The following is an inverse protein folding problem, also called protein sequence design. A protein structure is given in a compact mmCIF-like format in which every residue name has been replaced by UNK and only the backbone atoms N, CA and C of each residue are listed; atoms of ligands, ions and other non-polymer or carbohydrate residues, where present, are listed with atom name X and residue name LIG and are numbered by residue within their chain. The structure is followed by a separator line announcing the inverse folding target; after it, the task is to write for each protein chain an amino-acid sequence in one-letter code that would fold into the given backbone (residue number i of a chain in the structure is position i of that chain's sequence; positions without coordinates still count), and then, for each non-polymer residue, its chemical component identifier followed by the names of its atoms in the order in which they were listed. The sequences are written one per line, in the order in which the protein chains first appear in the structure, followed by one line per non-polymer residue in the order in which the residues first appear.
data_IF_869965846822
#
_entry.id   IF_869965846822
#
_cell.length_a   1.000
_cell.length_b   1.000
_cell.length_c   1.000
_cell.angle_alpha   90.00
_cell.angle_beta   90.00
_cell.angle_gamma   90.00
#
_symmetry.space_group_name_H-M   'P 1'
#
loop_
_entity.id
_entity.type
_entity.pdbx_description
1 polymer ?
#
# COMPACT_ATOMS: atom_id res chain seq x y z
N UNK A 1 -13.40 -35.17 -29.82
CA UNK A 1 -12.36 -34.13 -29.77
C UNK A 1 -12.30 -33.21 -28.98
N UNK A 2 -11.14 -33.70 -28.06
CA UNK A 2 -11.12 -32.99 -26.71
C UNK A 2 -10.68 -31.23 -27.22
N UNK A 3 -11.50 -30.42 -26.91
CA UNK A 3 -10.49 -29.54 -26.91
C UNK A 3 -10.18 -28.75 -26.23
N UNK A 4 -8.38 -28.58 -26.92
CA UNK A 4 -6.94 -28.64 -25.73
C UNK A 4 -7.24 -26.52 -25.32
N UNK A 5 -7.82 -27.02 -23.90
CA UNK A 5 -7.53 -25.75 -23.41
C UNK A 5 -5.85 -24.86 -23.31
N UNK A 6 -5.86 -24.23 -24.30
CA UNK A 6 -4.40 -23.78 -24.56
C UNK A 6 -4.19 -22.79 -23.11
N UNK A 7 -3.58 -23.13 -21.96
CA UNK A 7 -3.14 -22.67 -21.03
C UNK A 7 -2.02 -21.00 -21.82
N UNK A 8 -3.04 -19.75 -21.56
CA UNK A 8 -2.72 -18.31 -21.92
C UNK A 8 -1.22 -18.56 -21.19
N UNK A 9 -0.38 -18.18 -22.23
CA UNK A 9 1.26 -17.77 -21.50
C UNK A 9 1.18 -16.88 -20.17
N UNK A 10 1.56 -17.57 -19.33
CA UNK A 10 1.82 -16.88 -18.04
C UNK A 10 2.67 -15.67 -17.79
N UNK A 11 3.72 -15.66 -18.60
CA UNK A 11 4.50 -14.39 -18.95
C UNK A 11 3.55 -13.42 -19.54
N UNK A 12 3.18 -13.37 -20.45
CA UNK A 12 2.30 -11.86 -20.58
C UNK A 12 1.81 -10.74 -19.90
N UNK A 13 0.99 -12.49 -18.78
CA UNK A 13 -0.11 -11.90 -18.16
C UNK A 13 0.92 -11.11 -16.88
N UNK A 14 1.72 -11.72 -16.77
CA UNK A 14 2.83 -11.07 -15.52
C UNK A 14 3.03 -9.85 -16.07
N UNK A 15 4.05 -9.60 -17.06
CA UNK A 15 4.55 -7.95 -17.63
C UNK A 15 3.46 -7.26 -17.37
N UNK A 16 2.30 -7.57 -17.94
CA UNK A 16 0.85 -6.34 -18.42
C UNK A 16 0.68 -6.31 -16.57
N UNK A 17 0.42 -7.00 -15.74
CA UNK A 17 0.07 -6.80 -14.21
C UNK A 17 1.34 -5.68 -13.78
N UNK A 18 2.12 -5.82 -14.05
CA UNK A 18 3.60 -5.14 -13.60
C UNK A 18 3.52 -4.05 -13.93
N UNK A 19 3.00 -3.54 -15.45
CA UNK A 19 2.89 -1.98 -16.03
C UNK A 19 1.57 -1.37 -15.93
N UNK A 20 0.34 -1.95 -15.44
CA UNK A 20 -0.70 -2.15 -15.12
C UNK A 20 -0.54 -1.33 -13.35
N UNK A 21 0.02 -1.92 -12.71
CA UNK A 21 1.23 -1.42 -11.27
C UNK A 21 1.60 -0.44 -11.13
N UNK A 22 2.72 -0.15 -12.16
CA UNK A 22 3.72 1.10 -12.16
C UNK A 22 2.60 2.19 -12.80
N UNK A 23 1.82 2.24 -13.80
CA UNK A 23 1.05 3.23 -14.08
C UNK A 23 0.30 3.59 -13.02
N UNK A 24 -0.52 3.10 -12.13
CA UNK A 24 -1.38 2.79 -10.67
C UNK A 24 -0.37 3.87 -9.96
N UNK A 25 1.05 3.22 -9.70
CA UNK A 25 1.99 4.01 -8.87
C UNK A 25 2.75 5.05 -9.54
N UNK A 26 2.28 5.62 -10.66
CA UNK A 26 2.65 7.43 -11.51
C UNK A 26 3.73 7.07 -12.21
N UNK A 27 4.60 6.04 -12.25
CA UNK A 27 5.59 5.68 -13.40
C UNK A 27 4.79 5.26 -14.57
N UNK A 28 4.52 6.78 -15.22
CA UNK A 28 3.86 6.64 -16.24
C UNK A 28 4.56 7.07 -17.88
N UNK A 29 5.73 6.68 -17.96
CA UNK A 29 6.64 6.93 -18.85
C UNK A 29 7.48 5.87 -18.90
N UNK A 30 7.96 5.34 -20.17
CA UNK A 30 8.22 3.63 -20.40
C UNK A 30 9.86 4.14 -19.91
N UNK A 31 10.78 5.43 -19.59
CA UNK A 31 12.02 5.57 -19.18
C UNK A 31 11.65 5.41 -18.01
N UNK A 32 11.11 5.97 -17.08
CA UNK A 32 10.28 5.60 -15.26
C UNK A 32 9.48 3.95 -15.07
N UNK A 33 9.14 3.27 -16.27
CA UNK A 33 9.09 1.92 -16.33
C UNK A 33 10.07 0.96 -16.48
N UNK A 34 11.24 1.36 -17.23
CA UNK A 34 12.47 0.40 -17.46
C UNK A 34 13.38 0.39 -16.12
N UNK A 35 13.56 1.10 -15.51
CA UNK A 35 14.20 0.96 -14.17
C UNK A 35 13.11 -0.27 -13.46
N UNK A 36 12.03 -0.33 -13.10
CA UNK A 36 11.57 -1.52 -12.69
C UNK A 36 11.04 -2.99 -13.25
N UNK A 37 11.14 -2.48 -14.43
CA UNK A 37 11.08 -3.99 -15.22
C UNK A 37 12.36 -4.46 -15.91
N UNK A 38 12.52 -5.70 -15.37
CA UNK A 38 13.48 -6.39 -16.20
C UNK A 38 13.36 -6.83 -17.79
N UNK A 39 13.00 -5.75 -18.55
CA UNK A 39 12.76 -6.22 -20.15
C UNK A 39 13.14 -5.07 -20.90
N UNK A 40 13.61 -5.83 -22.14
CA UNK A 40 14.23 -4.65 -23.41
C UNK A 40 13.41 -3.55 -23.52
N UNK A 41 13.67 -2.40 -24.05
CA UNK A 41 12.77 -1.43 -24.68
C UNK A 41 11.79 -1.83 -25.69
N UNK A 42 12.30 -2.96 -26.19
CA UNK A 42 10.96 -2.97 -27.77
C UNK A 42 10.38 -4.02 -26.89
N UNK A 43 10.08 -4.99 -26.24
CA UNK A 43 9.57 -5.61 -25.32
C UNK A 43 8.80 -4.66 -24.73
N UNK A 44 9.28 -3.83 -23.69
CA UNK A 44 8.53 -2.79 -22.90
C UNK A 44 7.18 -1.92 -24.17
N UNK A 45 7.60 -2.03 -24.94
CA UNK A 45 6.62 -0.52 -25.98
C UNK A 45 5.90 -2.12 -26.72
N UNK A 46 6.30 -3.07 -27.10
CA UNK A 46 5.42 -4.27 -27.92
C UNK A 46 4.46 -4.19 -26.61
N UNK A 47 4.56 -4.44 -25.12
CA UNK A 47 3.40 -4.24 -24.41
C UNK A 47 2.48 -3.66 -24.27
N UNK A 48 3.11 -1.93 -24.35
CA UNK A 48 2.29 -1.19 -24.23
C UNK A 48 1.33 -0.51 -25.56
N UNK A 49 1.68 -1.42 -26.56
CA UNK A 49 0.98 -1.09 -27.68
C UNK A 49 -0.21 -1.53 -27.38
N UNK A 50 0.03 -2.80 -27.69
CA UNK A 50 -1.27 -4.31 -26.93
C UNK A 50 -1.98 -3.37 -25.98
N UNK A 51 -1.47 -2.82 -24.91
CA UNK A 51 -2.76 -2.95 -24.12
C UNK A 51 -3.30 -1.65 -23.97
N UNK A 52 -2.95 -0.72 -25.05
CA UNK A 52 -3.38 0.26 -25.91
C UNK A 52 -4.70 -0.07 -26.81
N UNK A 53 -4.00 -1.14 -27.57
CA UNK A 53 -5.24 -1.59 -28.42
C UNK A 53 -6.59 -2.33 -27.76
N UNK A 54 -6.00 -2.84 -26.42
CA UNK A 54 -6.56 -3.57 -25.76
C UNK A 54 -7.71 -2.38 -24.65
N UNK A 55 -7.34 -1.26 -25.04
CA UNK A 55 -8.28 0.16 -23.90
C UNK A 55 -7.92 -0.42 -22.75
N UNK A 56 -6.59 -1.12 -22.07
CA UNK A 56 -5.99 -0.96 -21.02
C UNK A 56 -5.48 0.28 -20.08
N UNK A 57 -5.25 1.06 -21.28
CA UNK A 57 -4.20 2.16 -21.05
C UNK A 57 -4.86 3.45 -22.20
N UNK A 58 -4.57 4.75 -21.60
CA UNK A 58 -4.62 5.81 -23.13
C UNK A 58 -3.34 6.31 -22.79
N UNK A 59 -3.03 7.04 -23.99
CA UNK A 59 -1.96 8.25 -23.89
C UNK A 59 -2.27 9.26 -23.89
N UNK A 60 -2.26 9.49 -22.54
CA UNK A 60 -2.19 11.38 -22.02
C UNK A 60 -1.39 12.20 -22.88
N UNK A 61 -0.20 12.09 -22.90
CA UNK A 61 0.63 12.94 -23.72
C UNK A 61 1.86 11.66 -24.52
N UNK A 62 2.69 12.79 -25.11
CA UNK A 62 3.73 11.59 -26.00
C UNK A 62 4.62 10.93 -24.81
N UNK A 63 4.78 9.36 -24.80
CA UNK A 63 5.32 8.66 -24.02
C UNK A 63 4.73 8.94 -22.58
N UNK A 64 3.44 9.81 -22.08
CA UNK A 64 2.64 9.21 -20.98
C UNK A 64 1.42 8.58 -21.17
N UNK A 65 1.44 7.80 -20.09
CA UNK A 65 0.48 6.64 -20.37
C UNK A 65 -0.52 6.82 -18.95
N UNK A 66 -1.91 6.68 -18.81
CA UNK A 66 -2.73 6.71 -17.80
C UNK A 66 -3.71 5.06 -17.94
N UNK A 67 -3.53 4.86 -16.65
CA UNK A 67 -4.78 3.71 -16.98
C UNK A 67 -6.50 4.05 -17.02
N UNK A 68 -7.28 3.50 -18.14
CA UNK A 68 -8.50 3.78 -18.35
C UNK A 68 -8.95 2.90 -17.21
N UNK A 69 -10.52 3.31 -16.82
CA UNK A 69 -11.81 2.65 -16.26
C UNK A 69 -11.45 0.85 -16.34
N UNK A 70 -11.39 0.48 -17.23
CA UNK A 70 -10.94 -0.90 -17.60
C UNK A 70 -9.64 -1.36 -16.82
N UNK A 71 -8.62 -0.52 -17.36
CA UNK A 71 -7.06 -0.67 -16.66
C UNK A 71 -7.13 -1.31 -15.45
N UNK A 72 -8.31 0.18 -14.49
CA UNK A 72 -8.31 0.60 -13.35
C UNK A 72 -8.63 -1.13 -12.89
N UNK A 73 -9.78 -1.33 -13.27
CA UNK A 73 -10.39 -2.71 -13.02
C UNK A 73 -9.57 -3.85 -12.91
N UNK A 74 -8.90 -4.32 -14.04
CA UNK A 74 -7.92 -5.39 -14.17
C UNK A 74 -7.07 -5.03 -13.18
N UNK A 75 -6.14 -4.05 -13.07
CA UNK A 75 -5.43 -3.89 -12.23
C UNK A 75 -5.92 -4.26 -10.46
N UNK A 76 -7.21 -3.90 -10.37
CA UNK A 76 -7.73 -3.93 -9.10
C UNK A 76 -8.34 -5.41 -8.95
N UNK A 77 -8.45 -6.32 -10.11
CA UNK A 77 -8.68 -7.87 -9.89
C UNK A 77 -6.94 -8.38 -9.83
N UNK A 78 -5.94 -8.26 -10.41
CA UNK A 78 -5.11 -8.78 -10.24
C UNK A 78 -4.83 -8.55 -8.84
N UNK A 79 -4.76 -7.27 -8.22
CA UNK A 79 -4.23 -6.95 -6.71
C UNK A 79 -5.38 -7.28 -5.96
N UNK A 80 -6.53 -7.81 -6.07
CA UNK A 80 -7.38 -8.85 -5.26
C UNK A 80 -6.86 -9.46 -5.51
N UNK A 81 -6.28 -10.88 -6.13
CA UNK A 81 -5.82 -12.18 -6.44
C UNK A 81 -4.72 -12.63 -5.53
N UNK A 82 -4.04 -11.66 -5.47
CA UNK A 82 -2.70 -12.17 -4.99
C UNK A 82 -2.76 -11.26 -3.62
N UNK A 83 -3.56 -10.35 -3.34
CA UNK A 83 -3.38 -9.12 -2.26
C UNK A 83 -3.93 -9.33 -1.20
N UNK A 84 -5.20 -10.70 -1.11
CA UNK A 84 -5.93 -11.46 0.29
C UNK A 84 -5.02 -11.78 1.14
N UNK A 85 -3.37 -12.11 0.87
CA UNK A 85 -2.63 -12.89 1.77
C UNK A 85 -1.40 -11.85 2.17
N UNK A 86 -1.25 -10.74 1.29
CA UNK A 86 -0.41 -9.56 1.50
C UNK A 86 -0.14 -8.89 2.70
N UNK A 87 0.76 -8.19 3.27
CA UNK A 87 0.41 -6.88 3.87
C UNK A 87 0.66 -5.45 3.23
N UNK A 88 -0.65 -4.84 4.08
CA UNK A 88 -1.07 -3.71 2.79
C UNK A 88 -0.11 -2.43 3.90
N UNK A 89 0.49 -1.32 3.45
CA UNK A 89 0.45 -0.56 3.91
C UNK A 89 -0.43 0.80 3.22
N UNK A 90 -1.46 1.17 4.59
CA UNK A 90 -2.74 1.63 4.47
C UNK A 90 -2.41 3.36 4.45
N UNK A 91 -1.47 3.74 4.90
CA UNK A 91 -0.96 5.01 5.55
C UNK A 91 0.09 5.66 5.87
N UNK A 92 1.05 6.54 5.10
CA UNK A 92 2.25 6.62 5.79
C UNK A 92 2.55 8.19 4.85
N UNK A 93 2.94 8.87 5.73
CA UNK A 93 3.01 10.79 5.22
C UNK A 93 4.72 11.11 5.50
N UNK A 94 4.86 11.99 4.56
CA UNK A 94 6.27 12.79 5.01
C UNK A 94 5.70 14.17 4.98
N UNK A 95 6.67 15.07 5.52
CA UNK A 95 6.28 16.30 5.06
C UNK A 95 7.80 16.67 5.18
N UNK A 96 7.86 17.92 4.25
CA UNK A 96 9.19 18.54 4.25
C UNK A 96 8.85 20.32 4.26
N UNK A 97 9.59 21.46 4.80
CA UNK A 97 9.68 22.75 4.93
C UNK A 97 9.53 23.29 3.48
N UNK A 98 9.17 24.59 2.72
CA UNK A 98 8.93 25.00 1.36
C UNK A 98 10.00 25.95 1.92
N UNK A 99 11.61 26.49 1.58
CA UNK A 99 12.34 27.28 1.74
C UNK A 99 11.87 28.48 0.60
N UNK A 100 11.48 28.02 -0.55
CA UNK A 100 11.54 28.83 -1.82
C UNK A 100 11.09 27.84 -2.77
N UNK A 101 10.22 28.32 -4.03
CA UNK A 101 9.77 28.19 -5.00
C UNK A 101 8.33 27.62 -4.94
N UNK A 102 7.41 28.50 -3.77
CA UNK A 102 5.87 28.03 -3.57
C UNK A 102 4.81 28.14 -4.54
N UNK A 103 5.39 28.90 -5.48
CA UNK A 103 4.56 29.12 -6.87
C UNK A 103 4.58 28.39 -8.10
N UNK A 104 5.90 27.43 -7.92
CA UNK A 104 6.28 26.90 -8.84
C UNK A 104 5.78 25.26 -8.42
N UNK A 105 5.93 25.52 -7.07
CA UNK A 105 5.14 23.66 -6.45
C UNK A 105 3.64 23.90 -6.97
N UNK A 106 2.87 24.97 -6.70
CA UNK A 106 1.84 24.94 -6.67
C UNK A 106 1.25 24.67 -7.89
N UNK A 107 2.24 25.26 -9.42
CA UNK A 107 1.74 24.53 -10.78
C UNK A 107 2.07 22.74 -10.67
N UNK A 108 2.82 22.13 -9.48
CA UNK A 108 3.04 20.75 -9.73
C UNK A 108 1.55 20.30 -9.45
N UNK A 109 1.14 20.74 -8.31
CA UNK A 109 -0.09 20.27 -7.72
C UNK A 109 -1.37 20.05 -8.24
N UNK A 110 -2.18 19.14 -9.00
CA UNK A 110 -3.10 18.82 -9.51
C UNK A 110 -4.37 19.05 -8.84
N UNK A 111 -5.14 19.83 -9.57
CA UNK A 111 -6.96 20.30 -8.68
C UNK A 111 -6.76 20.83 -6.81
N UNK A 112 -5.66 22.09 -6.72
CA UNK A 112 -5.72 22.03 -5.46
C UNK A 112 -6.92 22.43 -4.60
N UNK A 113 -7.14 22.28 -4.29
CA UNK A 113 -8.72 22.59 -3.04
C UNK A 113 -8.34 23.10 -1.88
N UNK A 114 -8.97 24.33 -1.44
CA UNK A 114 -8.07 25.15 -0.55
C UNK A 114 -9.34 24.89 0.70
N UNK A 115 -8.83 24.92 1.66
CA UNK A 115 -9.54 25.50 2.97
C UNK A 115 -8.96 26.33 3.89
N UNK A 116 -9.57 26.95 5.13
CA UNK A 116 -9.02 27.69 5.65
C UNK A 116 -9.01 26.70 6.91
N UNK A 117 -8.10 26.94 7.54
CA UNK A 117 -8.26 26.77 9.30
C UNK A 117 -8.25 27.52 9.84
N UNK A 118 -8.69 26.84 11.21
CA UNK A 118 -9.13 28.23 12.50
C UNK A 118 -8.25 29.24 12.80
N UNK A 119 -6.91 28.60 13.02
CA UNK A 119 -5.67 29.47 13.08
C UNK A 119 -4.65 30.07 12.16
N UNK A 120 -5.84 30.33 11.38
CA UNK A 120 -4.87 31.30 10.19
C UNK A 120 -4.34 30.62 8.98
N UNK A 121 -4.13 29.59 9.41
CA UNK A 121 -3.19 28.52 8.58
C UNK A 121 -4.23 28.24 6.67
N UNK A 122 -3.58 28.51 6.00
CA UNK A 122 -4.54 27.62 4.23
C UNK A 122 -3.68 26.72 3.87
N UNK A 123 -4.18 25.33 3.90
CA UNK A 123 -4.44 24.71 3.53
C UNK A 123 -4.82 24.32 2.28
N UNK A 124 -3.83 23.77 1.03
CA UNK A 124 -3.74 22.91 0.17
C UNK A 124 -4.00 21.65 -0.03
N UNK A 125 -4.83 21.57 -0.62
CA UNK A 125 -5.28 19.81 -0.86
C UNK A 125 -4.93 19.10 -2.44
N UNK A 126 -4.22 18.49 -2.96
CA UNK A 126 -4.25 18.64 -4.60
C UNK A 126 -3.56 16.74 -4.83
N UNK A 127 -2.82 16.65 -5.55
CA UNK A 127 -2.37 15.51 -6.37
C UNK A 127 -1.01 16.10 -7.15
N UNK A 128 0.16 15.95 -6.63
CA UNK A 128 1.54 15.64 -7.03
C UNK A 128 1.71 14.17 -8.01
N UNK A 129 1.53 14.26 -9.48
CA UNK A 129 1.31 12.69 -10.17
C UNK A 129 0.11 12.70 -8.95
N UNK A 130 0.01 10.82 -8.61
CA UNK A 130 -0.82 9.84 -8.05
C UNK A 130 -0.69 10.01 -6.58
N UNK A 131 0.76 10.96 -6.05
CA UNK A 131 0.49 10.78 -4.49
C UNK A 131 -1.02 11.90 -3.82
N UNK A 132 -1.00 12.22 -3.07
CA UNK A 132 -1.99 13.00 -2.64
C UNK A 132 -1.35 13.48 -1.54
N UNK A 133 -1.14 15.03 -1.91
CA UNK A 133 -0.49 16.68 -1.37
C UNK A 133 -1.19 17.12 -0.55
N UNK A 134 -1.00 17.66 0.46
CA UNK A 134 -0.87 18.63 1.26
C UNK A 134 -0.09 19.76 1.64
N UNK A 135 -0.71 21.24 0.98
CA UNK A 135 0.80 22.43 1.62
C UNK A 135 -0.25 23.53 2.80
N UNK A 136 0.58 23.37 3.59
CA UNK A 136 0.14 24.02 5.06
C UNK A 136 0.58 25.19 4.81
N UNK A 137 0.27 26.76 4.56
CA UNK A 137 0.73 28.07 4.70
C UNK A 137 0.41 28.36 5.68
N UNK A 138 1.38 29.12 6.71
CA UNK A 138 1.11 29.85 7.83
C UNK A 138 2.02 31.33 7.86
N UNK A 139 1.81 32.33 8.55
CA UNK A 139 2.92 33.48 8.48
C UNK A 139 4.28 33.13 9.09
N UNK A 140 4.50 32.16 9.55
CA UNK A 140 5.73 31.33 9.85
C UNK A 140 6.24 30.26 8.94
N UNK A 141 5.91 29.65 8.37
CA UNK A 141 6.12 28.82 7.72
C UNK A 141 5.39 28.06 6.54
N UNK A 142 5.88 27.50 5.63
CA UNK A 142 5.58 26.74 4.05
C UNK A 142 5.51 25.71 4.60
N UNK A 143 4.61 24.44 4.45
CA UNK A 143 5.03 22.91 4.44
C UNK A 143 4.43 22.20 3.50
N UNK A 144 5.19 21.13 2.69
CA UNK A 144 4.48 20.16 1.94
C UNK A 144 4.43 18.91 2.84
N UNK A 145 3.33 18.16 2.65
CA UNK A 145 3.23 17.13 3.20
C UNK A 145 2.26 16.01 2.33
N UNK A 146 3.20 14.81 2.09
CA UNK A 146 3.08 14.01 0.86
C UNK A 146 2.49 12.80 1.96
N UNK A 147 1.54 12.15 0.97
CA UNK A 147 0.73 10.93 1.76
C UNK A 147 1.12 9.70 0.53
N UNK A 148 1.79 8.63 0.71
CA UNK A 148 2.04 7.38 -0.42
C UNK A 148 0.87 6.65 -0.37
N UNK A 149 1.09 6.35 -1.78
CA UNK A 149 -0.01 5.37 -2.12
C UNK A 149 -0.11 4.28 -0.98
N UNK A 150 -1.77 3.56 -1.20
CA UNK A 150 -1.26 2.10 -0.95
C UNK A 150 -0.67 1.04 -1.72
N UNK A 151 0.27 0.24 -0.76
CA UNK A 151 1.02 -0.68 -1.74
C UNK A 151 1.21 -2.19 -0.66
N UNK A 152 0.88 -2.72 -1.57
CA UNK A 152 0.98 -4.59 -0.94
C UNK A 152 2.65 -4.85 -0.97
N UNK A 153 2.22 -6.11 -0.48
CA UNK A 153 3.75 -6.96 -0.55
C UNK A 153 3.81 -7.77 0.67
N UNK A 154 4.87 -8.62 0.80
CA UNK A 154 5.05 -9.94 1.19
C UNK A 154 6.20 -9.34 2.78
N UNK A 155 7.12 -7.86 2.32
CA UNK A 155 7.95 -7.66 3.53
C UNK A 155 7.71 -6.45 3.35
N UNK A 156 7.20 -6.37 4.68
CA UNK A 156 7.22 -4.57 4.88
C UNK A 156 7.75 -3.55 4.89
N UNK A 157 9.20 -4.43 5.46
CA UNK A 157 10.30 -3.10 5.10
C UNK A 157 10.70 -2.75 3.50
N UNK A 158 10.28 -3.84 2.49
CA UNK A 158 10.36 -3.17 1.20
C UNK A 158 9.25 -2.41 0.76
N UNK A 159 8.30 -2.75 1.01
CA UNK A 159 7.05 -1.81 0.92
C UNK A 159 7.07 -0.52 1.16
N UNK A 160 7.87 -0.05 2.68
CA UNK A 160 8.27 0.83 3.08
C UNK A 160 9.11 1.76 2.43
N UNK A 161 10.01 1.22 2.25
CA UNK A 161 11.33 1.81 1.32
C UNK A 161 11.27 2.11 -0.24
N UNK A 162 9.61 1.50 -0.91
CA UNK A 162 9.51 1.49 -2.22
C UNK A 162 8.44 2.71 -1.49
N UNK A 163 7.10 3.23 -0.82
CA UNK A 163 6.89 3.91 -0.62
C UNK A 163 7.56 5.27 -0.51
N UNK A 164 8.49 5.12 0.27
CA UNK A 164 9.25 6.32 0.26
C UNK A 164 10.18 7.25 -0.71
N UNK A 165 10.97 5.88 -1.10
CA UNK A 165 11.59 6.04 -2.88
C UNK A 165 10.37 6.72 -3.66
N UNK A 166 9.40 6.54 -3.85
CA UNK A 166 8.15 6.98 -4.26
C UNK A 166 8.14 8.60 -4.27
N UNK A 167 8.32 8.92 -2.93
CA UNK A 167 7.74 10.32 -2.29
C UNK A 167 9.39 11.04 -2.92
N UNK A 168 10.54 10.62 -2.34
CA UNK A 168 11.77 10.96 -2.93
C UNK A 168 12.07 11.27 -4.10
N UNK A 169 11.80 10.54 -5.26
CA UNK A 169 11.10 10.63 -6.63
C UNK A 169 10.74 11.43 -7.09
N UNK A 170 9.55 11.67 -6.76
CA UNK A 170 8.52 13.06 -6.69
C UNK A 170 9.29 14.29 -6.56
N UNK A 171 9.54 14.56 -5.56
CA UNK A 171 10.36 15.11 -5.12
C UNK A 171 11.37 16.06 -5.61
N UNK A 172 12.51 15.66 -5.85
CA UNK A 172 13.43 15.35 -6.91
C UNK A 172 13.31 15.92 -8.00
N UNK A 173 12.33 15.15 -8.79
CA UNK A 173 12.29 15.38 -9.78
C UNK A 173 11.43 16.99 -10.06
N UNK A 174 10.88 17.61 -8.83
CA UNK A 174 10.26 18.47 -8.61
C UNK A 174 11.63 20.10 -8.78
N UNK A 175 12.49 19.69 -7.85
CA UNK A 175 14.01 20.32 -7.42
C UNK A 175 14.86 20.63 -8.77
N UNK A 176 14.23 19.47 -10.16
CA UNK A 176 15.42 19.25 -10.87
C UNK A 176 15.85 21.05 -11.72
N UNK A 177 14.73 21.19 -11.73
CA UNK A 177 14.98 22.99 -12.48
C UNK A 177 15.99 23.98 -11.45
N UNK A 178 16.21 23.46 -10.04
CA UNK A 178 16.79 24.85 -10.00
C UNK A 178 16.04 25.68 -9.46
N UNK A 179 14.22 25.74 -9.06
CA UNK A 179 13.54 26.90 -8.86
C UNK A 179 12.70 27.04 -7.73
N UNK A 180 12.95 25.38 -7.01
CA UNK A 180 12.66 25.09 -6.07
C UNK A 180 13.61 24.51 -4.79
N UNK A 181 13.27 25.10 -3.50
CA UNK A 181 14.28 24.61 -2.31
C UNK A 181 13.31 24.17 -1.13
N UNK A 182 13.26 22.51 -1.15
CA UNK A 182 13.00 21.83 0.11
C UNK A 182 13.86 21.65 1.06
N UNK A 183 13.32 21.48 2.40
CA UNK A 183 14.02 21.20 3.56
C UNK A 183 14.19 19.57 3.48
N UNK A 184 14.83 18.83 4.65
CA UNK A 184 14.83 17.45 4.53
C UNK A 184 13.44 16.48 4.25
N UNK A 185 13.54 15.79 3.78
CA UNK A 185 12.04 14.56 4.57
C UNK A 185 11.87 14.31 5.92
N UNK A 186 10.61 14.70 6.37
CA UNK A 186 11.02 13.85 7.84
C UNK A 186 9.40 12.89 7.62
N UNK A 187 9.71 11.86 8.07
CA UNK A 187 8.29 11.13 8.54
C UNK A 187 7.19 12.19 9.72
N UNK A 188 5.68 12.77 9.05
CA UNK A 188 4.57 12.89 9.85
C UNK A 188 3.92 12.33 10.37
N UNK A 189 3.76 11.17 9.92
CA UNK A 189 3.07 10.17 10.51
C UNK A 189 3.92 8.57 10.22
N UNK A 190 3.41 8.13 11.68
CA UNK A 190 4.01 6.54 11.84
C UNK A 190 2.74 5.47 10.39
N UNK A 191 3.78 4.71 9.84
CA UNK A 191 3.13 3.50 8.88
C UNK A 191 1.98 3.03 9.41
N UNK A 192 0.80 2.74 9.08
CA UNK A 192 -0.35 1.92 9.31
C UNK A 192 -0.60 1.00 8.29
N UNK A 193 -0.05 -0.13 8.76
CA UNK A 193 -0.48 -1.49 8.29
C UNK A 193 -1.69 -2.15 8.50
N UNK A 194 -2.00 -2.89 7.52
CA UNK A 194 -3.14 -4.03 7.72
C UNK A 194 -2.86 -4.99 6.95
N UNK A 195 -2.83 -5.92 7.90
CA UNK A 195 -2.34 -7.76 8.01
C UNK A 195 -3.17 -8.62 7.48
N UNK A 196 -3.72 -9.06 6.71
CA UNK A 196 -4.39 -10.67 6.67
C UNK A 196 -3.88 -11.37 7.76
N UNK A 197 -5.03 -12.19 8.51
CA UNK A 197 -4.60 -13.18 9.77
C UNK A 197 -5.89 -13.74 9.88
N UNK A 198 -5.26 -15.10 9.91
CA UNK A 198 -6.21 -15.92 10.25
C UNK A 198 -7.47 -16.45 11.41
N UNK A 199 -6.88 -15.58 12.52
CA UNK A 199 -6.99 -15.60 13.54
C UNK A 199 -8.30 -14.65 13.57
N UNK A 200 -7.90 -13.40 12.85
CA UNK A 200 -8.73 -12.68 12.97
C UNK A 200 -9.92 -12.74 12.46
N UNK A 201 -10.30 -13.42 11.33
CA UNK A 201 -11.13 -14.42 10.69
C UNK A 201 -12.03 -14.85 11.66
N UNK A 202 -11.62 -15.56 12.79
CA UNK A 202 -12.21 -16.66 13.50
C UNK A 202 -12.61 -15.40 14.74
N UNK A 203 -11.94 -14.58 14.78
CA UNK A 203 -12.41 -13.90 16.27
C UNK A 203 -13.29 -12.85 16.15
N UNK A 204 -13.80 -12.08 14.52
CA UNK A 204 -14.92 -11.94 14.16
C UNK A 204 -15.90 -12.59 14.05
N UNK A 205 -15.71 -13.32 13.45
CA UNK A 205 -16.82 -14.52 13.31
C UNK A 205 -17.25 -15.23 14.55
N UNK A 206 -16.46 -15.44 15.51
CA UNK A 206 -17.01 -15.87 17.21
C UNK A 206 -17.95 -14.58 17.85
N UNK A 207 -17.09 -13.18 17.58
CA UNK A 207 -17.94 -11.95 18.15
C UNK A 207 -19.23 -11.52 17.58
N UNK A 208 -19.37 -12.20 16.25
CA UNK A 208 -20.48 -11.46 15.83
C UNK A 208 -19.92 -10.18 15.22
N UNK A 209 -18.76 -9.72 15.31
CA UNK A 209 -18.59 -8.23 15.20
C UNK A 209 -18.02 -7.98 13.70
N UNK A 210 -18.02 -6.84 13.38
CA UNK A 210 -17.23 -6.13 12.01
C UNK A 210 -15.82 -5.80 12.21
N UNK A 211 -15.39 -5.51 13.39
CA UNK A 211 -14.80 -4.57 14.04
C UNK A 211 -14.57 -4.77 15.54
N UNK A 212 -13.27 -4.80 15.88
CA UNK A 212 -12.64 -5.46 17.19
C UNK A 212 -11.82 -4.08 17.53
N UNK A 213 -11.61 -3.18 18.66
CA UNK A 213 -10.58 -2.27 18.97
C UNK A 213 -9.69 -2.87 19.95
N UNK A 214 -8.77 -3.05 20.12
CA UNK A 214 -7.27 -2.77 21.10
C UNK A 214 -6.03 -2.13 21.29
N UNK A 215 -5.79 -2.20 22.55
CA UNK A 215 -5.02 -1.53 22.80
C UNK A 215 -3.88 -1.52 21.74
N UNK A 216 -3.24 -2.60 20.81
CA UNK A 216 -2.31 -2.66 19.85
C UNK A 216 -2.77 -3.03 18.75
N UNK A 217 -4.39 -1.98 18.13
CA UNK A 217 -4.53 -2.07 17.07
C UNK A 217 -5.92 -2.62 17.00
N UNK A 218 -6.75 -2.84 15.64
CA UNK A 218 -7.97 -2.67 14.99
C UNK A 218 -7.69 -4.38 14.51
N UNK A 219 -8.99 -5.25 14.80
CA UNK A 219 -9.19 -6.69 13.82
C UNK A 219 -10.43 -5.95 13.03
N UNK A 220 -10.43 -6.25 12.07
CA UNK A 220 -11.54 -5.54 11.03
C UNK A 220 -11.81 -6.74 9.94
N UNK A 221 -13.08 -6.39 9.61
CA UNK A 221 -13.51 -6.95 7.76
C UNK A 221 -13.57 -6.44 7.34
N UNK A 222 -12.21 -6.06 5.80
CA UNK A 222 -11.57 -5.53 5.18
C UNK A 222 -12.21 -5.85 3.40
N UNK A 223 -12.50 -5.03 3.09
CA UNK A 223 -13.17 -4.85 2.03
C UNK A 223 -12.31 -5.36 0.76
N UNK A 224 -12.10 -6.81 0.44
CA UNK A 224 -12.28 -7.13 -0.82
C UNK A 224 -10.83 -8.20 0.05
N UNK A 225 -10.31 -8.31 1.32
CA UNK A 225 -9.42 -9.20 2.35
C UNK A 225 -10.42 -9.32 3.44
N UNK A 226 -10.71 -10.35 3.57
CA UNK A 226 -11.45 -10.99 4.50
C UNK A 226 -11.38 -10.23 5.95
N UNK A 227 -10.32 -10.80 6.51
CA UNK A 227 -10.53 -10.33 7.67
C UNK A 227 -9.19 -9.88 7.99
N UNK A 228 -8.59 -8.37 8.61
CA UNK A 228 -7.41 -7.65 9.21
C UNK A 228 -7.13 -7.48 9.95
N UNK A 229 -5.64 -7.23 10.88
CA UNK A 229 -5.11 -7.05 11.71
C UNK A 229 -4.43 -5.75 11.06
N UNK A 230 -5.40 -4.82 12.07
CA UNK A 230 -4.15 -3.41 11.29
C UNK A 230 -3.32 -2.98 12.45
N UNK A 231 -2.59 -2.03 12.39
CA UNK A 231 -1.15 -2.18 12.94
C UNK A 231 -0.46 -0.48 13.10
N UNK A 232 -0.27 0.50 13.91
CA UNK A 232 0.43 1.66 13.57
C UNK A 232 1.66 1.43 13.89
N UNK A 233 2.56 0.08 14.15
CA UNK A 233 4.06 0.06 13.97
C UNK A 233 4.44 -1.18 13.45
N UNK A 234 5.65 -0.88 12.67
CA UNK A 234 6.53 -1.96 11.75
C UNK A 234 6.71 -3.13 12.53
N UNK A 235 7.31 -3.21 14.30
CA UNK A 235 7.61 -3.95 14.53
C UNK A 235 6.63 -5.20 15.53
N UNK A 236 5.48 -4.12 15.47
CA UNK A 236 4.37 -5.21 15.87
C UNK A 236 3.72 -6.03 14.82
N UNK A 237 3.86 -5.39 13.71
CA UNK A 237 4.05 -6.62 12.12
C UNK A 237 4.05 -7.55 12.38
N UNK A 238 5.14 -7.74 12.59
CA UNK A 238 5.92 -9.03 12.59
C UNK A 238 5.57 -9.52 13.42
N UNK A 239 5.58 -8.94 14.47
CA UNK A 239 4.80 -10.21 16.03
C UNK A 239 3.59 -10.76 15.20
N UNK A 240 2.80 -9.95 14.78
CA UNK A 240 1.39 -10.48 14.01
C UNK A 240 1.83 -11.02 12.93
N UNK A 241 2.22 -10.88 12.07
CA UNK A 241 2.58 -11.74 10.79
C UNK A 241 3.12 -13.54 11.74
N UNK A 242 4.14 -13.52 12.55
CA UNK A 242 4.58 -14.55 13.20
C UNK A 242 3.67 -15.38 13.89
N UNK A 243 2.33 -14.73 14.65
CA UNK A 243 1.75 -14.90 15.85
C UNK A 243 1.09 -16.48 15.18
N UNK A 244 0.49 -16.95 14.25
CA UNK A 244 0.21 -18.28 13.89
C UNK A 244 1.45 -19.55 14.13
N UNK A 245 2.91 -19.14 13.42
CA UNK A 245 3.62 -19.89 13.80
C UNK A 245 3.99 -20.22 15.43
N UNK A 246 3.80 -18.91 16.06
CA UNK A 246 4.18 -19.26 17.30
C UNK A 246 3.52 -20.04 18.10
N UNK A 247 1.81 -19.85 17.74
CA UNK A 247 0.96 -20.77 18.61
C UNK A 247 1.44 -22.07 18.37
N UNK A 248 1.46 -22.57 17.07
CA UNK A 248 1.51 -23.88 16.95
C UNK A 248 2.63 -23.73 17.36
N UNK A 249 3.74 -23.68 17.19
CA UNK A 249 5.18 -23.87 18.41
C UNK A 249 4.91 -24.13 19.79
N UNK A 250 3.89 -23.33 20.35
CA UNK A 250 3.28 -23.49 22.07
C UNK A 250 2.57 -24.27 21.80
N UNK A 251 1.55 -24.86 20.76
CA UNK A 251 0.67 -25.93 21.50
C UNK A 251 1.67 -27.32 20.93
N UNK A 252 2.88 -27.43 20.25
CA UNK A 252 3.55 -28.49 20.15
C UNK A 252 4.54 -28.65 21.66
N UNK A 253 4.92 -27.50 22.21
CA UNK A 253 5.68 -27.63 23.53
C UNK A 253 5.02 -28.35 24.35
N UNK A 254 3.42 -27.35 24.31
CA UNK A 254 2.64 -28.04 25.72
C UNK A 254 2.20 -29.14 25.17
N UNK A 255 1.82 -29.97 24.55
CA UNK A 255 1.67 -31.42 23.93
C UNK A 255 3.09 -32.44 24.63
N UNK A 256 4.29 -31.69 24.05
CA UNK A 256 5.42 -32.12 24.64
C UNK A 256 5.78 -32.22 26.13
N UNK A 257 5.53 -31.36 27.14
CA UNK A 257 5.43 -30.96 28.10
C UNK A 257 4.25 -32.45 29.05
N UNK A 258 3.11 -32.64 28.00
CA UNK A 258 1.76 -32.95 28.96
C UNK A 258 2.28 -34.93 28.63
N UNK A 259 2.79 -35.09 27.90
CA UNK A 259 3.22 -36.31 27.62
C UNK A 259 4.39 -36.62 28.36
N UNK A 260 5.26 -35.66 28.53
CA UNK A 260 6.49 -35.66 29.74
C UNK A 260 6.03 -35.96 31.36
N UNK A 261 4.82 -35.12 31.36
CA UNK A 261 4.40 -35.28 32.84
C UNK A 261 3.13 -36.38 33.47
N UNK A 262 3.00 -37.04 32.15
CA UNK A 262 1.77 -37.89 32.05
C UNK A 262 0.41 -37.71 32.28
N UNK A 263 -0.10 -35.90 31.54
CA UNK A 263 -1.31 -35.46 32.22
C UNK A 263 -2.11 -36.00 30.76
N UNK A 264 -3.01 -36.79 31.32
CA UNK A 264 -3.86 -37.08 29.90
C UNK A 264 -4.84 -36.50 29.70
N UNK A 265 -5.25 -35.64 30.40
CA UNK A 265 -6.85 -34.94 30.40
C UNK A 265 -7.18 -33.30 30.89
N UNK A 266 -7.17 -32.34 29.75
CA UNK A 266 -7.99 -30.99 30.18
C UNK A 266 -8.98 -31.37 30.94
N UNK A 267 -8.71 -31.59 32.03
CA UNK A 267 -10.49 -31.21 32.87
C UNK A 267 -11.12 -30.04 32.26
N UNK A 268 -12.07 -30.14 31.41
CA UNK A 268 -12.59 -28.86 31.48
C UNK A 268 -13.03 -28.00 32.75
N UNK A 269 -13.02 -26.94 33.04
CA UNK A 269 -13.15 -26.26 34.06
C UNK A 269 -14.93 -26.37 34.31
N UNK A 270 -14.77 -26.84 35.50
CA UNK A 270 -16.70 -27.14 35.83
C UNK A 270 -17.42 -25.92 35.96
N UNK A 271 -18.20 -26.39 34.90
CA UNK A 271 -19.07 -25.04 34.52
C UNK A 271 -19.66 -24.47 35.61
N UNK A 272 -19.18 -23.11 35.75
CA UNK A 272 -19.24 -22.74 37.40
C UNK A 272 -18.89 -21.26 37.13
N UNK A 273 -19.83 -20.49 36.40
CA UNK A 273 -20.38 -19.20 37.46
C UNK A 273 -19.28 -18.24 36.58
N UNK A 274 -19.73 -17.46 35.40
CA UNK A 274 -19.16 -16.14 35.19
C UNK A 274 -20.81 -15.56 35.82
N UNK A 275 -20.40 -14.56 37.15
CA UNK A 275 -20.89 -13.06 37.09
C UNK A 275 -20.05 -12.10 36.31
#
# INVERSE_FOLDING_TARGET
MVKKITKKNCKHTVIAKEILRLISEGYNSPSSMYEYLEVSKEKLNYHLKKMISNGLISKYSQGIYDLTEAGKKSNATYVKEDGKKMVQLENMRFKCKIYDGFKKIMEYIRDPKISQLNNGVTQYNGKLKNLSVKVLVSKKSKTLEVTCEKKLGVNRYEIYYKARKQVEDALFRMMKDGKITLGMLEPSMKPEWAIPHPIAEIILDKTESSQIRTKYGVINRSKGRNADWEVDDITQTERVMNMPNDIEKIHQQLGLMMQQYGINEFKEPPNGIYM
#
